data_IF_221125582839
#
_entry.id   IF_221125582839
#
_cell.length_a   1.000
_cell.length_b   1.000
_cell.length_c   1.000
_cell.angle_alpha   90.00
_cell.angle_beta   90.00
_cell.angle_gamma   90.00
#
_symmetry.space_group_name_H-M   'P 1'
#
loop_
_entity.id
_entity.type
_entity.pdbx_description
1 polymer ?
#
# COMPACT_ATOMS: atom_id res chain seq x y z
N UNK A 1 -0.37 -30.02 -31.88
CA UNK A 1 -1.20 -28.77 -30.26
C UNK A 1 -2.09 -29.91 -30.12
N UNK A 2 -1.42 -31.06 -28.94
CA UNK A 2 -1.56 -31.64 -27.97
C UNK A 2 -2.52 -31.00 -26.67
N UNK A 3 -3.26 -30.89 -26.61
CA UNK A 3 -4.39 -30.38 -25.02
C UNK A 3 -4.73 -31.50 -24.56
N UNK A 4 -3.74 -31.48 -23.36
CA UNK A 4 -3.73 -33.14 -22.98
C UNK A 4 -3.52 -32.80 -21.24
N UNK A 5 -4.95 -33.42 -20.60
CA UNK A 5 -4.54 -33.61 -19.05
C UNK A 5 -4.74 -32.77 -17.93
N UNK A 6 -6.10 -33.00 -17.96
CA UNK A 6 -6.73 -32.99 -16.52
C UNK A 6 -5.63 -33.12 -15.47
N UNK A 7 -5.66 -32.74 -14.36
CA UNK A 7 -5.89 -32.68 -12.96
C UNK A 7 -5.05 -31.59 -11.86
N UNK A 8 -5.65 -31.49 -11.33
CA UNK A 8 -6.17 -31.64 -9.97
C UNK A 8 -7.35 -30.62 -9.48
N UNK A 9 -8.18 -31.56 -9.60
CA UNK A 9 -9.75 -30.66 -8.47
C UNK A 9 -9.19 -30.94 -6.99
N UNK A 10 -8.29 -31.35 -6.83
CA UNK A 10 -8.19 -32.20 -5.43
C UNK A 10 -7.83 -31.31 -4.11
N UNK A 11 -7.56 -29.92 -4.85
CA UNK A 11 -7.39 -28.58 -3.76
C UNK A 11 -8.32 -27.71 -3.23
N UNK A 12 -9.24 -28.04 -4.11
CA UNK A 12 -11.00 -27.97 -3.58
C UNK A 12 -11.31 -28.87 -1.96
N UNK A 13 -10.54 -29.85 -1.51
CA UNK A 13 -10.80 -30.62 -0.35
C UNK A 13 -10.21 -30.28 0.82
N UNK A 14 -8.59 -29.29 0.65
CA UNK A 14 -8.37 -29.06 2.03
C UNK A 14 -8.73 -28.14 3.06
N UNK A 15 -9.50 -27.01 2.08
CA UNK A 15 -9.72 -25.65 3.10
C UNK A 15 -10.98 -25.19 3.88
N UNK A 16 -11.74 -26.68 4.47
CA UNK A 16 -12.49 -26.17 5.03
C UNK A 16 -12.25 -26.46 6.37
N UNK A 17 -10.86 -26.10 7.12
CA UNK A 17 -10.36 -26.34 8.04
C UNK A 17 -9.55 -25.01 8.21
N UNK A 18 -9.42 -23.75 7.58
CA UNK A 18 -8.32 -22.65 7.69
C UNK A 18 -8.86 -22.34 8.82
N UNK A 19 -7.81 -22.41 9.91
CA UNK A 19 -8.14 -21.99 11.57
C UNK A 19 -7.81 -20.50 11.28
N UNK A 20 -8.35 -19.60 12.28
CA UNK A 20 -7.98 -18.21 12.55
C UNK A 20 -6.53 -18.18 12.33
N UNK A 21 -5.08 -19.23 12.60
CA UNK A 21 -3.91 -18.88 12.91
C UNK A 21 -3.41 -18.92 11.22
N UNK A 22 -4.58 -19.70 10.40
CA UNK A 22 -3.81 -19.04 8.75
C UNK A 22 -4.13 -17.84 7.78
N UNK A 23 -5.52 -17.17 8.81
CA UNK A 23 -5.79 -15.71 8.15
C UNK A 23 -4.43 -14.89 8.63
N UNK A 24 -4.25 -15.44 10.09
CA UNK A 24 -3.66 -14.33 10.84
C UNK A 24 -1.93 -14.50 10.11
N UNK A 25 -1.46 -15.93 9.97
CA UNK A 25 -0.43 -15.80 8.93
C UNK A 25 -0.41 -14.30 7.56
N UNK A 26 -1.61 -14.87 7.02
CA UNK A 26 -1.36 -13.99 5.60
C UNK A 26 -1.72 -13.04 5.89
N UNK A 27 -2.33 -12.19 6.95
CA UNK A 27 -1.83 -10.82 6.91
C UNK A 27 -0.89 -10.17 7.63
N UNK A 28 -0.06 -10.99 8.26
CA UNK A 28 1.23 -10.33 9.16
C UNK A 28 2.47 -10.68 7.59
N UNK A 29 2.34 -11.79 6.81
CA UNK A 29 3.01 -11.66 5.91
C UNK A 29 2.86 -10.50 4.63
N UNK A 30 1.09 -10.07 3.96
CA UNK A 30 1.01 -8.94 3.73
C UNK A 30 1.73 -7.34 4.29
N UNK A 31 1.62 -7.57 5.67
CA UNK A 31 2.38 -6.49 6.65
C UNK A 31 3.99 -6.11 6.28
N UNK A 32 4.63 -7.38 6.24
CA UNK A 32 5.84 -7.61 6.05
C UNK A 32 6.06 -7.04 4.66
N UNK A 33 5.65 -7.30 3.89
CA UNK A 33 5.43 -7.38 2.06
C UNK A 33 5.26 -6.02 2.08
N UNK A 34 4.61 -5.51 2.54
CA UNK A 34 4.07 -3.62 1.85
C UNK A 34 5.30 -2.89 2.70
N UNK A 35 5.75 -3.17 3.79
CA UNK A 35 6.69 -2.92 4.68
C UNK A 35 7.95 -2.65 3.93
N UNK A 36 8.08 -3.69 3.30
CA UNK A 36 9.37 -3.76 2.26
C UNK A 36 9.14 -3.18 0.78
N UNK A 37 8.02 -2.91 0.74
CA UNK A 37 7.18 -2.33 -0.78
C UNK A 37 7.82 -3.42 -1.87
N UNK A 38 7.61 -4.64 -1.38
CA UNK A 38 7.47 -5.95 -2.38
C UNK A 38 6.32 -5.77 -2.99
N UNK A 39 5.19 -5.52 -2.56
CA UNK A 39 4.52 -4.97 -3.48
C UNK A 39 2.89 -3.97 -2.90
N UNK A 40 2.40 -3.09 -3.46
CA UNK A 40 1.57 -2.31 -3.75
C UNK A 40 0.45 -2.49 -2.64
N UNK A 41 -0.09 -1.06 -2.70
CA UNK A 41 -1.61 -0.66 -1.42
C UNK A 41 -2.39 -2.45 -2.67
N UNK A 42 -3.04 -1.78 -3.71
CA UNK A 42 -3.46 -2.25 -5.25
C UNK A 42 -3.49 -3.99 -4.66
N UNK A 43 -2.20 -4.73 -4.94
CA UNK A 43 -1.62 -5.56 -4.97
C UNK A 43 -1.74 -5.96 -3.14
N UNK A 44 -1.51 -5.99 -2.46
CA UNK A 44 -2.60 -6.24 -1.37
C UNK A 44 -3.65 -6.85 -1.11
N UNK A 45 -4.44 -5.62 -1.98
CA UNK A 45 -5.93 -5.76 -1.68
C UNK A 45 -6.30 -6.99 -2.49
N UNK A 46 -5.55 -7.39 -3.58
CA UNK A 46 -5.43 -8.35 -4.36
C UNK A 46 -5.44 -9.25 -3.75
N UNK A 47 -4.09 -9.69 -2.96
CA UNK A 47 -4.03 -10.92 -2.25
C UNK A 47 -4.60 -11.09 -0.90
N UNK A 48 -5.34 -10.15 -0.21
CA UNK A 48 -6.75 -10.38 0.63
C UNK A 48 -7.85 -10.79 -0.01
N UNK A 49 -8.41 -10.48 -0.96
CA UNK A 49 -9.83 -10.98 -1.63
C UNK A 49 -8.82 -12.98 -2.21
N UNK A 50 -8.02 -13.14 -2.68
CA UNK A 50 -7.74 -14.57 -3.48
C UNK A 50 -7.34 -15.41 -2.22
N UNK A 51 -6.31 -14.92 -1.07
CA UNK A 51 -5.78 -15.54 -0.45
C UNK A 51 -6.15 -15.98 1.21
N UNK A 52 -6.82 -14.74 1.24
CA UNK A 52 -7.46 -14.59 2.73
C UNK A 52 -9.63 -15.15 2.68
N UNK A 53 -9.70 -14.29 1.62
CA UNK A 53 -11.11 -14.71 1.63
C UNK A 53 -11.86 -15.93 0.24
N UNK A 54 -10.72 -16.31 -0.49
CA UNK A 54 -11.03 -16.86 -2.08
C UNK A 54 -12.15 -16.47 -2.52
N UNK A 55 -12.19 -15.20 -3.07
CA UNK A 55 -13.65 -15.02 -3.67
C UNK A 55 -13.42 -14.39 -5.10
N UNK A 56 -14.51 -14.17 -5.69
CA UNK A 56 -14.35 -13.31 -6.89
C UNK A 56 -14.34 -11.97 -6.62
N UNK A 57 -13.83 -10.89 -8.04
CA UNK A 57 -13.64 -9.55 -7.59
C UNK A 57 -15.63 -8.75 -7.60
N UNK A 58 -15.99 -9.87 -8.23
CA UNK A 58 -17.61 -9.20 -7.55
C UNK A 58 -18.29 -9.56 -6.47
N UNK A 59 -18.08 -10.24 -5.83
CA UNK A 59 -18.22 -10.38 -4.84
C UNK A 59 -17.25 -9.43 -3.78
N UNK A 60 -16.09 -9.44 -3.77
CA UNK A 60 -15.26 -9.05 -2.99
C UNK A 60 -15.97 -7.41 -2.53
N UNK A 61 -16.08 -7.15 -4.10
CA UNK A 61 -16.38 -5.31 -4.37
C UNK A 61 -18.06 -5.48 -3.59
N UNK A 62 -18.61 -6.42 -3.63
CA UNK A 62 -20.22 -6.39 -2.87
C UNK A 62 -19.34 -6.43 -0.86
N UNK A 63 -18.49 -7.24 -0.79
CA UNK A 63 -18.16 -7.30 0.50
C UNK A 63 -17.75 -5.55 1.21
N UNK A 64 -16.78 -4.59 0.10
CA UNK A 64 -16.06 -3.89 0.31
C UNK A 64 -17.46 -2.51 0.35
N UNK A 65 -18.63 -2.77 -0.30
CA UNK A 65 -19.30 -1.76 -1.07
C UNK A 65 -19.08 -0.93 -1.54
N UNK A 66 -18.22 -1.62 -2.68
CA UNK A 66 -17.29 -0.37 -4.16
C UNK A 66 -18.30 -1.20 -4.93
N UNK A 67 -17.71 -0.63 -6.44
CA UNK A 67 -18.31 -1.27 -7.88
C UNK A 67 -17.24 -1.78 -7.67
N UNK A 68 -17.45 -2.94 -9.10
CA UNK A 68 -16.29 -4.13 -9.05
C UNK A 68 -14.96 -3.06 -10.36
N UNK A 69 -15.78 -2.27 -10.89
CA UNK A 69 -14.74 -1.46 -11.65
C UNK A 69 -13.82 -0.96 -10.45
N UNK A 70 -14.22 -0.05 -9.89
CA UNK A 70 -13.59 0.77 -8.88
C UNK A 70 -12.17 -0.66 -8.29
N UNK A 71 -12.84 -1.57 -7.53
CA UNK A 71 -12.17 -2.52 -7.22
C UNK A 71 -11.04 -2.86 -8.19
N UNK A 72 -11.64 -3.32 -9.21
CA UNK A 72 -10.07 -3.54 -10.48
C UNK A 72 -9.26 -2.44 -10.94
N UNK A 73 -9.76 -1.39 -10.91
CA UNK A 73 -8.78 -0.34 -10.92
C UNK A 73 -7.45 -0.07 -9.67
N UNK A 74 -8.71 -0.36 -8.35
CA UNK A 74 -7.52 -0.59 -6.96
C UNK A 74 -6.40 -1.91 -7.28
N UNK A 75 -6.79 -3.11 -7.86
CA UNK A 75 -6.28 -4.11 -7.80
C UNK A 75 -5.04 -3.88 -8.61
N UNK A 76 -5.40 -3.23 -9.67
CA UNK A 76 -3.88 -3.12 -10.83
C UNK A 76 -3.64 -2.13 -10.45
N UNK A 77 -3.22 -1.60 -9.49
CA UNK A 77 -2.70 -0.15 -9.12
C UNK A 77 -2.81 1.11 -10.47
N UNK A 78 -4.01 0.89 -11.10
CA UNK A 78 -4.43 2.35 -12.18
C UNK A 78 -5.17 3.00 -11.74
N UNK A 79 -5.71 3.08 -10.06
CA UNK A 79 -6.74 3.53 -9.71
C UNK A 79 -5.63 4.51 -9.38
N UNK A 80 -6.03 6.21 -8.86
CA UNK A 80 -6.13 6.51 -7.83
C UNK A 80 -7.34 6.60 -6.64
N UNK A 81 -7.41 6.20 -5.88
CA UNK A 81 -8.72 5.55 -4.10
C UNK A 81 -7.87 6.56 -3.58
N UNK A 82 -9.12 7.08 -2.82
CA UNK A 82 -8.86 7.50 -1.84
C UNK A 82 -8.14 6.97 -0.38
N UNK A 83 -7.84 7.62 0.06
CA UNK A 83 -7.36 6.68 1.89
C UNK A 83 -8.92 6.22 2.23
N UNK A 84 -9.68 7.44 2.40
CA UNK A 84 -10.53 6.84 2.87
C UNK A 84 -11.23 5.41 2.51
N UNK A 85 -11.14 4.90 0.51
CA UNK A 85 -11.85 3.95 0.26
C UNK A 85 -11.25 2.75 0.47
N UNK A 86 -9.51 3.10 0.72
CA UNK A 86 -8.55 2.27 1.35
C UNK A 86 -9.12 1.44 2.71
N UNK A 87 -8.87 2.61 3.25
CA UNK A 87 -9.33 2.58 4.94
C UNK A 87 -10.49 1.33 4.96
N UNK A 88 -11.66 1.73 4.06
CA UNK A 88 -12.88 1.17 3.98
C UNK A 88 -12.85 -0.53 3.82
N UNK A 89 -12.09 -0.46 2.92
CA UNK A 89 -11.75 -1.85 2.59
C UNK A 89 -10.85 -2.86 3.73
N UNK A 90 -9.35 -2.26 4.44
CA UNK A 90 -8.78 -2.66 5.12
C UNK A 90 -9.38 -3.14 6.63
N UNK A 91 -10.60 -2.12 7.27
CA UNK A 91 -11.04 -2.51 8.08
C UNK A 91 -12.19 -2.90 8.01
N UNK A 92 -12.23 -4.29 6.92
CA UNK A 92 -12.88 -4.91 6.92
C UNK A 92 -12.40 -6.51 7.96
N UNK A 93 -10.63 -6.36 7.55
CA UNK A 93 -9.83 -7.46 8.41
C UNK A 93 -9.23 -6.52 9.32
N UNK A 94 -9.71 -5.88 9.96
CA UNK A 94 -9.06 -5.32 11.23
C UNK A 94 -7.52 -4.52 11.18
N UNK A 95 -7.53 -3.92 9.78
CA UNK A 95 -6.31 -3.73 9.48
C UNK A 95 -6.56 -1.44 9.10
N UNK A 96 -5.23 -0.63 9.14
CA UNK A 96 -5.79 0.54 9.25
C UNK A 96 -4.60 0.85 8.52
N UNK A 97 -4.39 1.77 7.89
CA UNK A 97 -3.08 2.44 7.18
C UNK A 97 -2.34 3.36 7.68
N UNK A 98 -1.01 3.08 7.82
CA UNK A 98 -0.65 3.54 8.96
C UNK A 98 1.16 4.04 7.73
N UNK A 99 2.12 5.06 9.01
CA UNK A 99 3.13 5.33 7.77
C UNK A 99 4.54 5.01 8.88
N UNK A 100 5.54 4.34 7.62
CA UNK A 100 6.44 3.44 7.77
C UNK A 100 7.81 3.96 7.43
N UNK A 101 8.36 4.10 8.17
CA UNK A 101 9.92 4.95 8.40
C UNK A 101 10.50 4.37 6.63
N UNK A 102 11.06 4.76 5.39
CA UNK A 102 11.42 4.23 4.25
C UNK A 102 12.84 3.75 4.60
N UNK A 103 13.22 2.20 4.07
CA UNK A 103 14.96 1.90 4.24
C UNK A 103 15.59 2.82 3.50
N UNK A 104 17.07 3.22 4.37
CA UNK A 104 17.77 4.01 4.04
C UNK A 104 18.12 4.07 2.38
N UNK A 105 18.40 2.24 2.13
CA UNK A 105 18.74 2.06 1.09
C UNK A 105 17.89 2.02 0.34
N UNK A 106 16.29 2.28 0.05
CA UNK A 106 15.48 1.97 -1.15
C UNK A 106 15.95 2.89 -2.11
N UNK A 107 16.12 2.31 -3.60
CA UNK A 107 16.37 3.30 -4.49
C UNK A 107 15.66 4.64 -4.99
N UNK A 108 14.35 4.28 -4.46
CA UNK A 108 13.49 5.50 -4.98
C UNK A 108 13.48 6.56 -3.68
N UNK A 109 13.90 6.30 -2.87
CA UNK A 109 14.44 7.76 -1.90
C UNK A 109 15.72 8.35 -2.17
N UNK A 110 16.78 7.95 -3.37
CA UNK A 110 17.50 8.79 -3.57
C UNK A 110 16.78 10.00 -4.49
N UNK A 111 15.91 9.33 -5.52
CA UNK A 111 15.31 10.28 -6.09
C UNK A 111 14.41 11.37 -5.09
N UNK A 112 14.27 11.27 -3.97
CA UNK A 112 13.47 12.35 -3.64
C UNK A 112 14.28 13.56 -2.88
N UNK A 113 15.63 12.93 -2.88
CA UNK A 113 16.40 14.05 -1.86
C UNK A 113 16.94 15.00 -2.81
N UNK A 114 16.72 14.73 -4.31
CA UNK A 114 16.25 16.23 -4.48
C UNK A 114 15.31 17.20 -5.07
N UNK A 115 14.81 16.43 -4.34
CA UNK A 115 12.74 17.43 -4.22
C UNK A 115 12.82 17.99 -3.12
N UNK A 116 13.59 17.51 -2.22
CA UNK A 116 13.48 17.81 -0.83
C UNK A 116 14.41 19.42 0.17
N UNK A 117 14.80 20.17 -1.48
CA UNK A 117 14.98 22.12 -1.41
C UNK A 117 13.91 22.00 -1.17
N UNK A 118 13.11 21.98 0.32
CA UNK A 118 12.17 22.58 0.80
C UNK A 118 13.26 24.18 0.84
N UNK A 119 12.68 25.04 0.00
CA UNK A 119 13.69 26.45 0.75
C UNK A 119 13.12 27.15 1.93
N UNK A 120 13.81 26.47 2.90
CA UNK A 120 13.32 26.85 4.23
C UNK A 120 13.66 28.44 4.16
N UNK A 121 12.68 29.24 4.54
CA UNK A 121 12.57 30.92 4.56
C UNK A 121 14.23 31.18 5.15
N UNK A 122 14.71 31.74 4.26
CA UNK A 122 16.00 32.31 5.20
C UNK A 122 15.79 33.12 6.20
N UNK A 123 16.15 32.80 7.41
CA UNK A 123 16.33 33.42 8.55
C UNK A 123 16.84 35.12 8.52
N UNK A 124 16.03 35.50 8.32
CA UNK A 124 16.71 37.14 8.25
C UNK A 124 17.88 37.30 9.35
N UNK A 125 18.78 36.57 9.74
CA UNK A 125 19.37 37.05 9.99
C UNK A 125 20.26 38.68 10.06
N UNK A 126 19.60 39.39 10.76
CA UNK A 126 19.83 40.83 11.13
C UNK A 126 20.46 41.33 10.24
N UNK A 127 20.11 42.46 9.66
CA UNK A 127 20.71 43.62 9.00
C UNK A 127 20.86 44.01 10.33
N UNK A 128 22.15 43.97 10.89
CA UNK A 128 22.39 45.16 12.30
C UNK A 128 24.33 45.10 11.61
N UNK A 129 24.37 45.68 10.59
CA UNK A 129 25.98 46.34 10.60
C UNK A 129 25.76 47.15 9.55
N UNK A 130 24.72 48.64 9.76
CA UNK A 130 25.26 49.92 9.30
C UNK A 130 25.00 51.07 10.31
N UNK A 131 25.55 50.99 11.15
CA UNK A 131 25.65 52.18 11.89
C UNK A 131 27.10 52.77 12.37
N UNK A 132 28.21 53.19 11.35
CA UNK A 132 29.31 54.29 11.57
C UNK A 132 28.71 55.35 10.66
N UNK A 133 28.18 56.19 10.74
CA UNK A 133 28.54 57.94 10.25
C UNK A 133 29.97 57.94 10.86
N UNK A 134 30.98 58.67 10.33
CA UNK A 134 31.83 59.47 10.51
C UNK A 134 32.06 60.25 9.65
N UNK A 135 31.62 61.14 9.89
CA UNK A 135 31.62 62.95 9.20
C UNK A 135 33.07 63.27 10.00
N UNK A 136 34.03 63.88 9.01
CA UNK A 136 34.43 65.52 9.90
C UNK A 136 34.33 66.19 8.50
#
# INVERSE_FOLDING_TARGET
MSNDGSKPTADRLRRRETGICERLAVLQQIQGDIAERSITLGEAVRVLRVDALDVTQREFARICKISQRTLVHIESGTGNPTVRTLESIFKKFGLYLTLGRRNPSDPERLKTRDNFQMTLPRTRTDDQSDARGKDP
#
